data_IF_725108814824
#
_entry.id   IF_725108814824
#
_cell.length_a   1.000
_cell.length_b   1.000
_cell.length_c   1.000
_cell.angle_alpha   90.00
_cell.angle_beta   90.00
_cell.angle_gamma   90.00
#
_symmetry.space_group_name_H-M   'P 1'
#
loop_
_entity.id
_entity.type
_entity.pdbx_description
1 polymer ?
#
# COMPACT_ATOMS: atom_id res chain seq x y z
N UNK A 1 8.45 -48.96 -45.95
CA UNK A 1 8.50 -48.43 -47.07
C UNK A 1 9.61 -47.68 -47.69
N UNK A 2 10.69 -47.17 -47.66
CA UNK A 2 11.86 -47.75 -48.73
C UNK A 2 12.05 -45.76 -49.37
N UNK A 3 13.41 -45.74 -48.51
CA UNK A 3 14.82 -45.28 -49.21
C UNK A 3 14.82 -43.69 -50.04
N UNK A 4 15.51 -43.10 -49.63
CA UNK A 4 17.13 -43.36 -49.89
C UNK A 4 17.89 -41.95 -50.01
N UNK A 5 19.04 -41.84 -49.09
CA UNK A 5 20.30 -41.30 -49.59
C UNK A 5 20.01 -39.53 -49.60
N UNK A 6 21.09 -39.16 -48.75
CA UNK A 6 22.08 -38.70 -48.23
C UNK A 6 22.98 -38.26 -49.92
N UNK A 7 24.11 -36.97 -49.21
CA UNK A 7 25.57 -36.39 -49.88
C UNK A 7 25.12 -35.02 -49.71
N UNK A 8 26.35 -35.03 -48.44
CA UNK A 8 27.93 -34.08 -48.60
C UNK A 8 27.95 -32.94 -49.12
N UNK A 9 28.61 -31.96 -48.62
CA UNK A 9 29.77 -31.76 -48.09
C UNK A 9 30.40 -30.36 -48.85
N UNK A 10 30.71 -29.25 -48.64
CA UNK A 10 32.13 -28.64 -48.98
C UNK A 10 31.97 -27.59 -47.73
N UNK A 11 33.29 -27.01 -47.34
CA UNK A 11 33.48 -25.76 -46.60
C UNK A 11 34.55 -25.34 -47.07
N UNK A 12 34.54 -23.44 -47.41
CA UNK A 12 35.07 -22.98 -47.80
C UNK A 12 35.77 -21.74 -47.12
N UNK A 13 36.59 -21.54 -46.47
CA UNK A 13 37.50 -20.78 -45.62
C UNK A 13 38.08 -19.81 -46.24
N UNK A 14 38.83 -19.16 -44.99
CA UNK A 14 39.53 -17.67 -45.76
C UNK A 14 38.67 -16.36 -46.07
N UNK A 15 39.15 -15.06 -46.03
CA UNK A 15 40.07 -14.66 -45.00
C UNK A 15 40.45 -13.14 -45.62
N UNK A 16 40.42 -12.62 -44.03
CA UNK A 16 41.37 -10.92 -43.63
C UNK A 16 41.21 -9.47 -44.24
N UNK A 17 40.80 -8.37 -44.16
CA UNK A 17 41.39 -7.49 -44.26
C UNK A 17 41.54 -6.45 -43.18
N UNK A 18 42.43 -6.08 -42.79
CA UNK A 18 42.23 -5.30 -41.64
C UNK A 18 42.74 -3.34 -42.29
N UNK A 19 42.10 -2.90 -42.11
CA UNK A 19 43.06 -1.11 -41.85
C UNK A 19 42.91 -0.90 -40.76
N UNK A 20 44.29 -0.07 -40.13
CA UNK A 20 44.54 0.33 -38.76
C UNK A 20 44.38 2.16 -38.38
N UNK A 21 44.38 2.26 -37.03
CA UNK A 21 44.62 3.33 -36.50
C UNK A 21 44.41 4.90 -36.77
N UNK A 22 43.94 5.47 -35.71
CA UNK A 22 44.93 6.37 -34.59
C UNK A 22 44.11 6.99 -33.71
N UNK A 23 44.97 6.46 -33.15
CA UNK A 23 44.33 6.73 -31.06
C UNK A 23 45.44 8.65 -30.96
N UNK A 24 44.85 9.38 -30.51
CA UNK A 24 45.46 10.48 -30.30
C UNK A 24 44.84 11.13 -28.61
N UNK A 25 45.91 11.22 -27.60
CA UNK A 25 45.76 11.09 -26.19
C UNK A 25 47.03 12.16 -25.96
N UNK A 26 46.77 13.55 -25.13
CA UNK A 26 47.13 14.32 -24.03
C UNK A 26 46.61 15.85 -24.52
N UNK A 27 47.35 16.49 -23.34
CA UNK A 27 47.04 16.33 -22.02
C UNK A 27 46.12 17.55 -20.91
N UNK A 28 46.26 17.39 -19.82
CA UNK A 28 45.98 17.71 -18.36
C UNK A 28 46.93 19.85 -18.41
N UNK A 29 46.38 20.81 -18.47
CA UNK A 29 47.04 21.96 -17.41
C UNK A 29 46.15 22.48 -16.18
N UNK A 30 46.86 22.25 -15.79
CA UNK A 30 46.27 22.61 -13.98
C UNK A 30 47.00 24.38 -14.01
N UNK A 31 46.45 25.06 -12.57
CA UNK A 31 46.77 26.81 -12.18
C UNK A 31 45.98 28.06 -12.94
N UNK A 32 45.36 28.84 -11.69
CA UNK A 32 45.77 28.43 -10.26
C UNK A 32 44.82 28.91 -9.27
N UNK A 33 45.11 28.65 -7.92
CA UNK A 33 44.22 29.15 -6.87
C UNK A 33 44.61 30.35 -6.45
N UNK A 34 43.75 31.57 -6.26
CA UNK A 34 43.86 32.96 -5.77
C UNK A 34 43.41 32.50 -4.61
N UNK A 35 43.93 32.32 -3.19
CA UNK A 35 44.21 32.90 -2.04
C UNK A 35 44.52 34.25 -1.80
N UNK A 36 43.15 35.24 -1.76
CA UNK A 36 43.84 36.25 -0.83
C UNK A 36 43.61 36.40 0.45
N UNK A 37 44.47 36.27 1.29
CA UNK A 37 44.34 36.41 2.92
C UNK A 37 44.29 38.10 3.19
N UNK A 38 43.71 38.76 4.06
CA UNK A 38 43.87 39.77 4.72
C UNK A 38 43.48 39.60 6.22
N UNK A 39 44.13 39.38 7.29
CA UNK A 39 44.03 39.95 8.59
C UNK A 39 43.58 41.05 8.94
N UNK A 40 42.69 41.04 10.12
CA UNK A 40 42.63 42.71 10.43
C UNK A 40 42.81 42.08 12.07
N UNK A 41 43.58 43.43 12.94
CA UNK A 41 43.95 43.26 13.90
C UNK A 41 42.74 42.59 15.58
N UNK A 42 43.33 42.25 15.88
CA UNK A 42 42.47 42.41 17.29
C UNK A 42 42.87 43.75 18.24
N UNK A 43 41.66 44.12 18.68
CA UNK A 43 41.98 45.20 19.76
C UNK A 43 40.75 45.23 20.78
N UNK A 44 40.83 44.21 21.79
CA UNK A 44 40.16 45.06 23.37
C UNK A 44 39.07 44.41 23.60
N UNK A 45 38.80 43.59 24.33
CA UNK A 45 37.42 43.24 25.10
C UNK A 45 37.19 44.77 25.86
N UNK A 46 36.04 45.29 25.67
CA UNK A 46 35.46 46.19 27.06
C UNK A 46 34.23 45.27 26.59
N UNK A 47 34.05 45.30 28.35
CA UNK A 47 32.73 44.68 28.58
C UNK A 47 31.40 45.39 28.64
N UNK A 48 30.49 45.24 27.73
CA UNK A 48 28.75 45.70 27.98
C UNK A 48 28.38 45.54 29.72
N UNK A 49 27.85 46.66 29.76
CA UNK A 49 27.12 46.27 31.06
C UNK A 49 26.11 45.37 30.84
N UNK A 50 25.98 44.41 32.03
CA UNK A 50 24.69 43.35 32.44
C UNK A 50 23.53 43.74 32.53
N UNK A 51 22.88 44.13 31.62
CA UNK A 51 21.36 43.98 31.62
C UNK A 51 20.78 43.06 32.91
N UNK A 52 20.14 43.27 33.39
CA UNK A 52 19.69 42.50 34.91
C UNK A 52 18.24 41.86 34.10
N UNK A 53 18.27 40.54 33.94
CA UNK A 53 17.24 40.09 32.84
C UNK A 53 15.88 39.74 34.07
N UNK A 54 15.38 40.46 33.95
CA UNK A 54 13.71 40.96 34.14
C UNK A 54 13.09 39.25 34.48
N UNK A 55 12.91 38.39 35.24
CA UNK A 55 11.93 37.10 35.45
C UNK A 55 11.15 37.22 35.20
N UNK A 56 10.92 37.43 34.17
CA UNK A 56 9.14 37.13 33.06
C UNK A 56 8.72 35.43 33.42
N UNK A 57 7.65 35.68 34.42
CA UNK A 57 7.01 34.39 34.64
C UNK A 57 6.96 33.22 33.30
N UNK A 58 7.72 31.94 33.51
CA UNK A 58 7.82 30.85 32.40
C UNK A 58 6.25 30.79 32.32
N UNK A 59 5.78 31.25 30.89
CA UNK A 59 4.54 30.73 30.44
C UNK A 59 5.06 29.58 29.88
N UNK A 60 4.29 28.30 30.79
CA UNK A 60 4.88 26.79 30.25
C UNK A 60 4.59 26.89 28.82
N UNK A 61 4.52 27.01 27.65
CA UNK A 61 4.63 26.78 26.33
C UNK A 61 3.75 25.20 26.49
N UNK A 62 2.43 25.08 26.90
CA UNK A 62 1.59 24.62 26.38
C UNK A 62 1.94 23.50 25.04
N UNK A 63 2.62 22.99 24.60
CA UNK A 63 2.36 22.33 23.37
C UNK A 63 1.41 21.46 23.10
N UNK A 64 0.17 22.20 22.44
CA UNK A 64 -1.37 21.05 22.19
C UNK A 64 -0.86 20.67 21.16
N UNK A 65 -0.86 18.86 21.95
CA UNK A 65 -0.94 18.16 22.05
C UNK A 65 -2.55 17.75 21.16
N UNK A 66 -2.66 17.12 19.90
CA UNK A 66 -3.60 17.40 19.14
C UNK A 66 -4.13 15.67 19.42
N UNK A 67 -4.68 15.57 20.29
CA UNK A 67 -5.31 14.20 20.53
C UNK A 67 -6.64 14.37 19.94
N UNK A 68 -6.63 13.12 19.04
CA UNK A 68 -8.05 13.09 18.24
C UNK A 68 -9.08 12.77 18.62
N UNK A 69 -9.10 11.98 19.57
CA UNK A 69 -9.91 11.46 20.79
C UNK A 69 -10.37 12.11 21.87
N UNK A 70 -9.57 13.23 22.47
CA UNK A 70 -9.69 14.52 23.43
C UNK A 70 -10.03 15.37 22.37
N UNK A 71 -11.48 15.75 21.84
CA UNK A 71 -11.58 16.62 21.74
C UNK A 71 -12.91 17.18 22.83
N UNK A 72 -12.08 17.48 23.45
CA UNK A 72 -12.73 18.73 24.44
C UNK A 72 -13.12 19.42 23.78
N UNK A 73 -14.29 19.90 23.61
CA UNK A 73 -15.14 20.79 22.83
C UNK A 73 -14.42 21.92 22.70
N UNK A 74 -14.20 22.55 21.51
CA UNK A 74 -13.57 23.78 21.42
C UNK A 74 -15.04 24.72 22.03
N UNK A 75 -15.79 24.79 22.78
CA UNK A 75 -17.01 25.61 23.48
C UNK A 75 -18.11 24.67 22.43
N UNK A 76 -18.40 23.69 23.39
CA UNK A 76 -20.13 23.92 23.02
C UNK A 76 -20.84 25.02 23.04
N UNK A 77 -20.99 25.73 21.97
CA UNK A 77 -21.92 27.05 21.87
C UNK A 77 -22.29 27.19 23.04
N UNK A 78 -22.36 28.06 24.18
CA UNK A 78 -23.49 28.22 25.22
C UNK A 78 -24.76 27.63 24.73
N UNK A 79 -25.34 27.64 23.82
CA UNK A 79 -27.20 27.80 23.37
C UNK A 79 -26.91 26.62 22.79
N UNK A 80 -25.94 25.70 22.62
CA UNK A 80 -26.45 23.96 22.34
C UNK A 80 -26.57 23.91 23.67
N UNK A 81 -28.06 23.49 24.03
CA UNK A 81 -28.22 22.73 25.31
C UNK A 81 -27.53 21.88 25.43
N UNK A 82 -26.78 21.70 27.04
CA UNK A 82 -26.42 20.65 27.55
C UNK A 82 -27.27 19.61 27.71
N UNK A 83 -27.14 18.45 26.90
CA UNK A 83 -28.11 16.83 27.19
C UNK A 83 -28.82 17.17 28.22
N UNK A 84 -29.80 17.31 28.67
CA UNK A 84 -30.41 16.92 30.21
C UNK A 84 -30.45 15.39 30.04
N UNK A 85 -29.93 15.02 31.24
CA UNK A 85 -30.55 13.58 31.11
C UNK A 85 -32.01 12.80 31.40
N UNK A 86 -32.38 12.00 30.22
CA UNK A 86 -34.23 11.70 30.03
C UNK A 86 -34.54 12.09 29.13
N UNK A 87 -34.51 13.22 28.00
CA UNK A 87 -34.82 13.84 26.91
C UNK A 87 -33.82 13.17 26.38
N UNK A 88 -33.62 12.31 25.89
CA UNK A 88 -33.38 11.59 24.28
C UNK A 88 -34.12 11.28 22.94
N UNK A 89 -34.35 12.37 22.45
CA UNK A 89 -35.14 11.99 21.39
C UNK A 89 -36.02 13.57 20.66
N UNK A 90 -35.77 14.65 21.11
CA UNK A 90 -36.21 16.00 20.74
C UNK A 90 -35.34 16.52 19.52
N UNK A 91 -36.29 16.63 18.21
CA UNK A 91 -35.85 17.44 17.43
C UNK A 91 -34.61 18.45 17.37
N UNK A 92 -35.33 19.53 18.42
CA UNK A 92 -34.49 20.48 19.20
C UNK A 92 -33.18 20.43 19.45
N UNK A 93 -32.50 19.05 20.09
CA UNK A 93 -31.75 19.23 20.92
C UNK A 93 -30.90 18.05 19.88
N UNK A 94 -31.02 17.58 18.81
CA UNK A 94 -30.05 17.02 18.09
C UNK A 94 -28.93 17.62 17.55
N UNK A 95 -27.63 17.04 17.84
CA UNK A 95 -26.33 17.53 17.00
C UNK A 95 -25.45 16.57 16.42
N UNK A 96 -24.72 16.58 15.20
CA UNK A 96 -23.96 15.85 14.68
C UNK A 96 -22.76 16.00 15.93
N UNK A 97 -21.99 14.57 15.97
CA UNK A 97 -20.94 14.72 17.04
C UNK A 97 -19.95 15.50 15.99
N UNK A 98 -18.96 15.95 17.32
CA UNK A 98 -17.82 17.28 17.12
C UNK A 98 -17.45 16.82 15.64
N UNK A 99 -16.58 17.57 14.84
CA UNK A 99 -15.75 17.04 13.96
C UNK A 99 -16.33 15.71 12.42
N UNK A 100 -17.77 15.60 12.96
CA UNK A 100 -18.21 14.83 11.68
C UNK A 100 -18.22 15.42 10.76
N UNK A 101 -19.29 16.81 10.90
CA UNK A 101 -19.48 17.29 9.65
C UNK A 101 -18.30 18.85 9.40
N UNK A 102 -17.76 18.83 8.40
CA UNK A 102 -16.63 20.05 8.28
C UNK A 102 -17.57 20.84 7.75
N UNK A 103 -17.74 22.39 7.58
CA UNK A 103 -18.14 23.11 7.02
C UNK A 103 -17.46 23.45 5.96
N UNK A 104 -18.06 23.64 4.91
CA UNK A 104 -17.20 23.57 3.41
C UNK A 104 -16.86 24.85 3.40
N UNK A 105 -15.30 25.36 2.77
CA UNK A 105 -14.92 27.07 2.31
C UNK A 105 -16.23 27.52 1.06
N UNK A 106 -16.68 28.42 1.54
CA UNK A 106 -17.31 29.26 0.44
C UNK A 106 -16.12 30.26 -0.39
N UNK A 107 -15.72 29.63 -1.69
CA UNK A 107 -14.85 30.63 -2.58
C UNK A 107 -15.57 32.17 -2.77
N UNK A 108 -14.97 33.13 -2.83
CA UNK A 108 -14.96 34.00 -3.95
C UNK A 108 -15.79 35.00 -2.78
N UNK A 109 -15.98 34.91 -1.50
CA UNK A 109 -16.68 35.75 -0.63
C UNK A 109 -15.85 36.55 0.46
N UNK A 110 -15.28 37.88 -0.23
CA UNK A 110 -14.12 38.44 0.46
C UNK A 110 -12.58 37.83 0.82
N UNK A 111 -11.63 38.95 0.93
CA UNK A 111 -10.31 38.30 1.70
C UNK A 111 -10.37 37.59 3.00
N UNK A 112 -11.32 38.06 3.98
CA UNK A 112 -11.21 37.63 4.99
C UNK A 112 -11.74 36.27 5.36
N UNK A 113 -11.97 36.00 4.26
CA UNK A 113 -12.70 34.42 4.79
C UNK A 113 -11.99 33.59 3.91
N UNK A 114 -10.29 34.14 3.55
CA UNK A 114 -8.97 33.08 3.02
C UNK A 114 -9.04 32.51 1.60
N UNK A 115 -10.46 32.48 0.70
CA UNK A 115 -10.10 32.46 -0.54
C UNK A 115 -11.01 33.48 -1.21
N UNK A 116 -10.56 34.84 -1.32
CA UNK A 116 -11.75 35.65 -1.63
C UNK A 116 -11.14 36.22 -3.07
N UNK A 117 -10.08 36.31 -3.22
CA UNK A 117 -9.41 37.16 -4.24
C UNK A 117 -9.72 36.41 -5.52
N UNK A 118 -8.46 35.32 -5.66
CA UNK A 118 -8.25 34.32 -6.92
C UNK A 118 -9.13 32.95 -6.55
N UNK A 119 -9.90 32.97 -5.60
CA UNK A 119 -10.03 31.84 -4.86
C UNK A 119 -9.44 30.35 -5.00
N UNK A 120 -8.23 30.64 -4.85
CA UNK A 120 -6.84 29.50 -4.82
C UNK A 120 -6.11 29.43 -5.94
N UNK A 121 -6.39 30.12 -7.18
CA UNK A 121 -6.11 29.58 -8.24
C UNK A 121 -4.58 30.37 -9.05
N UNK A 122 -4.68 31.77 -8.20
CA UNK A 122 -3.49 32.48 -8.51
C UNK A 122 -3.94 33.37 -9.58
N UNK A 123 -2.77 33.73 -10.25
CA UNK A 123 -2.68 34.67 -11.45
C UNK A 123 -3.68 33.95 -12.66
N UNK A 124 -3.30 35.19 -14.40
CA UNK A 124 -4.07 35.03 -15.25
C UNK A 124 -3.12 33.66 -15.85
N UNK A 125 -3.51 31.79 -16.20
CA UNK A 125 -3.09 30.86 -16.79
C UNK A 125 -4.24 29.99 -17.39
N UNK A 126 -3.38 28.90 -17.84
CA UNK A 126 -4.57 27.71 -17.88
C UNK A 126 -5.67 27.45 -16.83
N UNK A 127 -4.74 27.03 -15.87
CA UNK A 127 -5.80 26.57 -14.67
C UNK A 127 -6.24 27.38 -14.08
N UNK A 128 -6.31 28.47 -13.86
CA UNK A 128 -7.58 29.67 -13.72
C UNK A 128 -8.12 29.78 -14.14
N UNK A 129 -8.69 29.30 -15.44
CA UNK A 129 -9.87 29.76 -16.73
C UNK A 129 -10.88 28.29 -16.22
N UNK A 130 -12.05 28.85 -16.53
CA UNK A 130 -13.37 27.90 -16.74
C UNK A 130 -13.37 26.86 -17.59
N UNK A 131 -13.48 25.54 -17.11
CA UNK A 131 -13.77 24.66 -18.01
C UNK A 131 -12.94 23.42 -17.98
N UNK A 132 -12.76 22.49 -18.49
CA UNK A 132 -12.12 21.49 -18.50
C UNK A 132 -10.24 21.39 -18.55
N UNK A 133 -9.51 21.36 -16.90
CA UNK A 133 -8.03 21.25 -17.46
C UNK A 133 -7.90 20.14 -18.08
N UNK A 134 -6.32 20.54 -18.34
CA UNK A 134 -5.56 19.62 -19.12
C UNK A 134 -5.85 17.87 -18.69
N UNK A 135 -5.62 16.68 -19.23
CA UNK A 135 -5.85 15.53 -18.99
C UNK A 135 -4.67 15.48 -17.93
N UNK A 136 -4.82 14.27 -16.93
CA UNK A 136 -3.91 14.00 -16.43
C UNK A 136 -3.16 12.63 -16.78
N UNK A 137 -2.12 13.04 -16.80
CA UNK A 137 -0.53 12.26 -17.25
C UNK A 137 -0.47 13.24 -18.52
N UNK A 138 -1.17 14.35 -19.17
CA UNK A 138 -0.17 14.91 -19.97
C UNK A 138 0.98 15.75 -20.02
N UNK A 139 1.73 15.93 -20.73
CA UNK A 139 3.31 16.43 -19.79
C UNK A 139 3.24 17.87 -20.98
N UNK A 140 3.18 18.57 -21.19
CA UNK A 140 3.11 19.63 -22.12
C UNK A 140 3.43 19.71 -23.87
N UNK A 141 3.20 18.37 -24.53
CA UNK A 141 3.55 17.96 -25.24
C UNK A 141 4.64 16.63 -25.75
N UNK A 142 5.33 16.97 -24.67
CA UNK A 142 6.40 16.19 -24.34
C UNK A 142 5.66 14.83 -24.63
N UNK A 143 6.22 13.69 -24.79
CA UNK A 143 5.55 12.07 -25.27
C UNK A 143 5.13 12.04 -23.73
N UNK A 144 4.23 11.40 -23.13
CA UNK A 144 3.83 10.97 -21.52
C UNK A 144 4.48 9.64 -21.22
N UNK A 145 4.72 10.07 -19.94
CA UNK A 145 4.80 8.69 -19.32
C UNK A 145 4.58 7.31 -19.50
N UNK A 146 3.92 7.47 -19.62
CA UNK A 146 2.91 6.03 -20.29
C UNK A 146 3.43 5.38 -21.66
N UNK A 147 3.27 6.56 -22.42
CA UNK A 147 3.73 5.69 -23.51
C UNK A 147 5.12 5.87 -23.44
N UNK A 148 6.25 6.48 -22.66
CA UNK A 148 7.35 5.77 -22.66
C UNK A 148 7.76 4.82 -21.89
N UNK A 149 7.33 4.21 -21.45
CA UNK A 149 7.68 2.53 -20.54
C UNK A 149 7.25 1.77 -21.59
N UNK A 150 7.79 0.99 -21.32
CA UNK A 150 7.23 -0.61 -21.97
C UNK A 150 6.06 -1.15 -20.97
N UNK A 151 5.40 -1.61 -22.00
CA UNK A 151 3.73 -2.15 -21.45
C UNK A 151 4.15 -3.34 -20.64
N UNK A 152 3.57 -3.50 -19.33
CA UNK A 152 4.18 -4.65 -18.32
C UNK A 152 3.67 -5.79 -19.57
N UNK A 153 4.31 -6.90 -18.99
CA UNK A 153 4.10 -7.97 -19.98
C UNK A 153 3.29 -9.07 -19.41
N UNK A 154 2.17 -9.80 -19.92
CA UNK A 154 1.24 -10.10 -19.74
C UNK A 154 -0.08 -9.82 -20.63
N UNK A 155 -1.62 -9.82 -20.00
CA UNK A 155 -2.59 -9.44 -21.08
C UNK A 155 -2.87 -7.60 -20.99
N UNK A 156 -2.53 -6.86 -22.09
CA UNK A 156 -2.97 -7.36 -23.85
C UNK A 156 -2.23 -8.00 -24.28
N UNK A 157 -0.78 -8.06 -24.42
CA UNK A 157 0.31 -8.42 -24.98
C UNK A 157 0.48 -9.88 -24.94
N UNK A 158 -0.06 -10.41 -23.98
CA UNK A 158 0.67 -11.95 -24.62
C UNK A 158 -0.59 -12.91 -23.96
N UNK A 159 -0.56 -14.42 -23.32
CA UNK A 159 -0.91 -15.48 -22.93
C UNK A 159 -0.57 -14.91 -21.53
N UNK A 160 -1.96 -14.33 -20.96
CA UNK A 160 -1.54 -14.07 -19.22
C UNK A 160 -1.70 -14.92 -18.75
N UNK A 161 -0.72 -14.90 -17.29
CA UNK A 161 -0.96 -15.97 -16.06
C UNK A 161 -2.39 -16.29 -16.22
N UNK A 162 -3.01 -17.87 -16.62
CA UNK A 162 -4.06 -18.11 -15.58
C UNK A 162 -3.29 -19.35 -14.88
N UNK A 163 -3.89 -18.20 -13.43
CA UNK A 163 -3.78 -18.84 -12.23
C UNK A 163 -5.15 -19.15 -11.18
N UNK A 164 -5.42 -20.11 -10.59
CA UNK A 164 -6.90 -20.09 -10.18
C UNK A 164 -6.73 -19.56 -8.97
N UNK A 165 -7.48 -18.87 -8.12
CA UNK A 165 -7.54 -17.58 -7.14
C UNK A 165 -7.96 -18.16 -6.16
N UNK A 166 -7.41 -19.30 -4.97
CA UNK A 166 -7.93 -19.48 -3.96
C UNK A 166 -8.37 -18.59 -2.80
N UNK A 167 -9.31 -19.01 -1.97
CA UNK A 167 -9.83 -18.53 -0.86
C UNK A 167 -8.91 -18.90 0.04
N UNK A 168 -8.98 -18.35 1.03
CA UNK A 168 -7.75 -18.70 2.01
C UNK A 168 -8.20 -18.88 3.47
N UNK A 169 -8.09 -19.87 3.72
CA UNK A 169 -8.28 -20.79 5.16
C UNK A 169 -7.04 -20.79 5.66
N UNK A 170 -6.75 -19.73 6.78
CA UNK A 170 -5.82 -19.64 7.55
C UNK A 170 -5.44 -20.70 8.80
N UNK A 171 -4.42 -20.91 9.46
CA UNK A 171 -4.39 -21.87 10.74
C UNK A 171 -5.22 -21.16 12.29
N UNK A 172 -5.00 -19.76 12.09
CA UNK A 172 -5.55 -19.10 13.02
C UNK A 172 -7.03 -18.90 12.96
N UNK A 173 -7.76 -19.14 11.77
CA UNK A 173 -9.11 -19.79 12.35
C UNK A 173 -9.44 -20.74 12.48
N UNK A 174 -8.35 -21.95 11.79
CA UNK A 174 -8.56 -23.53 12.46
C UNK A 174 -8.48 -23.37 14.04
N UNK A 175 -7.71 -22.51 14.58
CA UNK A 175 -7.44 -22.63 16.22
C UNK A 175 -8.97 -22.35 17.14
N UNK A 176 -10.16 -21.82 16.18
CA UNK A 176 -10.99 -21.45 16.75
C UNK A 176 -11.58 -22.98 16.52
N UNK A 177 -11.70 -23.54 15.91
CA UNK A 177 -12.31 -24.66 15.70
C UNK A 177 -12.49 -25.94 16.79
N UNK A 178 -13.57 -26.90 17.10
CA UNK A 178 -13.56 -27.72 18.12
C UNK A 178 -12.40 -29.22 17.72
N UNK A 179 -11.78 -29.45 18.72
CA UNK A 179 -11.02 -30.62 18.45
C UNK A 179 -11.46 -31.50 18.26
N UNK A 180 -10.59 -32.44 17.19
CA UNK A 180 -11.07 -33.85 16.59
C UNK A 180 -12.57 -33.74 15.74
N UNK A 181 -12.78 -32.47 15.28
CA UNK A 181 -13.56 -31.55 14.39
C UNK A 181 -13.31 -32.08 13.33
N UNK A 182 -14.47 -31.93 11.91
CA UNK A 182 -13.72 -31.89 10.30
C UNK A 182 -13.67 -30.30 10.14
N UNK A 183 -13.26 -29.61 9.95
CA UNK A 183 -12.81 -28.29 9.58
C UNK A 183 -12.83 -28.50 7.68
N UNK A 184 -14.19 -27.90 7.32
CA UNK A 184 -14.29 -27.27 6.12
C UNK A 184 -14.49 -25.44 6.03
N UNK A 185 -14.68 -24.89 4.60
CA UNK A 185 -14.92 -23.73 4.91
C UNK A 185 -16.26 -23.67 5.14
N UNK A 186 -17.00 -24.69 4.59
CA UNK A 186 -18.65 -24.33 5.25
C UNK A 186 -18.78 -24.54 6.29
N UNK A 187 -18.01 -25.49 6.77
CA UNK A 187 -18.51 -25.69 8.44
C UNK A 187 -18.13 -24.34 9.53
N UNK A 188 -16.51 -24.05 8.86
CA UNK A 188 -15.62 -22.59 9.57
C UNK A 188 -16.58 -21.31 9.18
N UNK A 189 -17.67 -21.15 8.09
CA UNK A 189 -18.51 -20.11 7.66
C UNK A 189 -19.39 -20.52 8.66
N UNK A 190 -20.12 -21.40 8.86
CA UNK A 190 -21.45 -21.57 9.53
C UNK A 190 -21.34 -21.36 11.73
N UNK A 191 -19.74 -21.40 11.62
CA UNK A 191 -19.68 -21.48 13.29
C UNK A 191 -19.50 -20.03 13.30
N UNK A 192 -19.44 -19.11 12.07
CA UNK A 192 -18.80 -17.81 12.10
C UNK A 192 -17.53 -17.59 12.09
N UNK A 193 -16.84 -18.42 12.84
CA UNK A 193 -15.08 -18.27 12.82
C UNK A 193 -14.58 -17.45 11.34
N UNK A 194 -15.65 -17.38 10.34
CA UNK A 194 -14.65 -16.90 8.88
C UNK A 194 -16.27 -15.88 8.20
N UNK A 195 -15.71 -15.01 8.03
CA UNK A 195 -17.21 -14.43 6.77
C UNK A 195 -16.42 -15.13 5.61
N UNK A 196 -17.43 -14.36 4.58
CA UNK A 196 -17.61 -14.98 2.85
C UNK A 196 -15.99 -13.87 2.46
N UNK A 197 -15.40 -14.90 1.78
CA UNK A 197 -14.15 -14.75 0.92
C UNK A 197 -14.30 -13.71 0.32
N UNK A 198 -13.68 -12.44 0.74
CA UNK A 198 -13.79 -11.50 -0.21
C UNK A 198 -12.19 -11.44 -0.78
N UNK A 199 -12.54 -11.66 -1.58
CA UNK A 199 -10.93 -11.71 -2.97
C UNK A 199 -11.14 -10.64 -4.08
N UNK A 200 -10.66 -9.28 -3.80
CA UNK A 200 -10.76 -8.39 -4.78
C UNK A 200 -11.22 -8.25 -6.76
N UNK A 201 -10.34 -9.66 -6.86
CA UNK A 201 -10.06 -10.20 -7.96
C UNK A 201 -10.60 -11.29 -8.17
N UNK A 202 -11.95 -11.49 -6.90
CA UNK A 202 -12.83 -12.88 -7.28
C UNK A 202 -11.86 -13.86 -6.61
N UNK A 203 -12.69 -14.85 -6.06
CA UNK A 203 -12.37 -16.66 -6.20
C UNK A 203 -12.30 -16.76 -7.17
N UNK A 204 -11.71 -17.90 -7.67
CA UNK A 204 -12.02 -19.04 -8.78
C UNK A 204 -13.42 -19.85 -8.00
N UNK A 205 -14.34 -19.45 -8.92
CA UNK A 205 -15.92 -20.62 -8.77
C UNK A 205 -15.51 -21.08 -9.81
N UNK A 206 -15.54 -22.61 -9.63
CA UNK A 206 -15.78 -23.77 -10.52
C UNK A 206 -17.17 -24.44 -10.63
N UNK A 207 -18.56 -24.21 -11.23
CA UNK A 207 -19.43 -25.02 -11.28
C UNK A 207 -20.82 -24.60 -9.86
N UNK A 208 -20.01 -23.08 -9.52
CA UNK A 208 -20.95 -23.01 -7.91
C UNK A 208 -20.27 -22.97 -6.67
N UNK A 209 -18.44 -23.47 -6.83
CA UNK A 209 -18.07 -24.22 -5.66
C UNK A 209 -16.69 -23.33 -5.48
N UNK A 210 -16.76 -22.48 -4.26
CA UNK A 210 -15.13 -21.59 -4.34
C UNK A 210 -14.27 -22.58 -3.88
N UNK A 211 -13.54 -22.15 -4.69
CA UNK A 211 -12.22 -23.04 -4.42
C UNK A 211 -11.35 -22.39 -3.03
N UNK A 212 -10.62 -23.07 -2.53
CA UNK A 212 -10.01 -23.23 -0.79
C UNK A 212 -8.79 -23.41 -0.36
N UNK A 213 -7.75 -22.49 -0.65
CA UNK A 213 -6.66 -22.97 -0.20
C UNK A 213 -6.20 -22.82 1.66
N UNK A 214 -5.42 -24.33 2.28
CA UNK A 214 -5.13 -23.66 3.62
C UNK A 214 -3.76 -23.52 3.31
N UNK A 215 -3.45 -22.11 4.48
CA UNK A 215 -1.85 -21.29 4.05
C UNK A 215 -1.81 -21.48 5.70
N UNK A 216 -0.45 -22.17 6.22
CA UNK A 216 0.52 -21.89 7.11
C UNK A 216 0.72 -20.48 6.91
N UNK A 217 0.00 -19.63 7.95
CA UNK A 217 0.19 -18.35 7.94
C UNK A 217 1.21 -17.64 8.86
N UNK A 218 2.21 -17.00 8.22
CA UNK A 218 3.15 -15.84 9.36
C UNK A 218 1.76 -14.90 9.89
N UNK A 219 2.16 -14.80 11.01
CA UNK A 219 1.47 -13.27 11.70
C UNK A 219 1.53 -12.30 10.89
N UNK A 220 0.89 -11.44 11.10
CA UNK A 220 1.11 -9.51 10.60
C UNK A 220 2.89 -9.56 10.92
N UNK A 221 3.30 -9.82 12.34
CA UNK A 221 4.68 -9.86 12.98
C UNK A 221 5.72 -10.73 12.27
N UNK A 222 5.29 -11.66 11.17
CA UNK A 222 6.48 -12.86 11.04
C UNK A 222 6.69 -13.80 11.92
N UNK A 223 5.97 -14.00 12.97
CA UNK A 223 6.00 -15.19 13.86
C UNK A 223 5.00 -16.28 13.33
N UNK A 224 5.16 -18.02 13.43
CA UNK A 224 4.61 -18.82 12.59
C UNK A 224 3.18 -19.05 13.72
N UNK A 225 2.34 -18.68 12.97
CA UNK A 225 0.90 -19.07 13.94
C UNK A 225 1.13 -20.64 14.10
N UNK A 226 1.36 -20.65 15.10
CA UNK A 226 1.07 -22.49 15.45
C UNK A 226 -0.28 -22.91 15.57
N UNK A 227 -0.48 -24.00 15.39
CA UNK A 227 -1.99 -24.72 15.41
C UNK A 227 -2.03 -24.98 16.97
N UNK A 228 -3.21 -24.76 17.49
CA UNK A 228 -3.12 -25.40 19.13
C UNK A 228 -3.94 -26.45 19.07
N UNK A 229 -5.16 -26.40 18.16
CA UNK A 229 -6.32 -27.89 18.01
C UNK A 229 -5.70 -29.20 17.71
N UNK A 230 -6.01 -29.81 18.02
CA UNK A 230 -5.52 -31.52 18.02
C UNK A 230 -6.31 -31.89 17.28
N UNK A 231 -5.97 -33.06 16.59
CA UNK A 231 -6.61 -34.05 15.97
C UNK A 231 -7.96 -33.78 14.60
N UNK A 232 -7.71 -32.15 13.99
CA UNK A 232 -8.54 -31.65 12.93
C UNK A 232 -8.32 -32.52 11.73
N UNK A 233 -9.16 -32.60 11.43
CA UNK A 233 -9.88 -33.57 9.83
C UNK A 233 -9.76 -31.98 9.21
N UNK A 234 -8.73 -31.65 8.56
CA UNK A 234 -9.31 -30.43 7.39
C UNK A 234 -9.72 -30.49 5.83
N UNK A 235 -10.34 -30.54 5.04
CA UNK A 235 -11.03 -30.86 4.25
C UNK A 235 -10.87 -29.11 3.10
N UNK A 236 -10.10 -29.86 2.03
CA UNK A 236 -9.72 -28.35 1.13
C UNK A 236 -9.57 -28.53 0.02
N UNK A 237 -9.38 -27.92 -1.26
CA UNK A 237 -8.94 -27.28 -2.57
C UNK A 237 -7.17 -27.66 -2.77
N UNK A 238 -6.68 -27.28 -2.11
CA UNK A 238 -5.23 -27.64 -1.50
C UNK A 238 -4.62 -26.87 -0.19
N UNK A 239 -3.02 -27.00 -0.70
CA UNK A 239 -2.53 -27.11 1.36
C UNK A 239 -1.15 -26.06 0.92
N UNK A 240 -0.57 -25.34 1.64
CA UNK A 240 0.81 -25.37 1.32
C UNK A 240 1.77 -26.49 1.93
N UNK A 241 3.14 -26.50 1.94
CA UNK A 241 3.70 -27.32 3.23
C UNK A 241 3.83 -27.31 4.33
N UNK A 242 3.66 -25.92 4.71
CA UNK A 242 3.93 -25.54 6.11
C UNK A 242 2.77 -25.69 6.60
N UNK A 243 1.59 -25.80 6.36
CA UNK A 243 0.06 -26.42 6.71
C UNK A 243 0.31 -27.04 7.04
N UNK A 244 0.70 -28.42 5.99
CA UNK A 244 0.38 -30.17 6.19
C UNK A 244 1.32 -30.54 7.39
N UNK A 245 2.66 -29.69 7.51
CA UNK A 245 3.63 -29.99 8.61
C UNK A 245 2.89 -29.87 9.70
N UNK A 246 2.40 -28.88 9.94
CA UNK A 246 1.63 -27.91 11.28
C UNK A 246 0.41 -28.78 11.74
N UNK A 247 -0.21 -29.38 10.36
CA UNK A 247 -2.17 -30.31 10.89
C UNK A 247 -1.31 -31.20 11.17
N UNK A 248 -0.47 -32.03 10.64
CA UNK A 248 0.38 -33.42 10.97
C UNK A 248 1.03 -33.37 12.18
N UNK A 249 1.68 -32.39 12.87
CA UNK A 249 2.57 -32.31 13.73
C UNK A 249 1.64 -32.72 15.09
N UNK A 250 0.56 -31.61 14.77
CA UNK A 250 -0.95 -32.05 16.08
C UNK A 250 -1.68 -33.02 15.91
N UNK A 251 -1.40 -33.89 15.10
CA UNK A 251 -2.18 -35.14 14.85
C UNK A 251 -3.16 -35.31 13.71
N UNK A 252 -3.72 -33.53 13.41
CA UNK A 252 -4.71 -33.96 12.22
C UNK A 252 -4.30 -34.40 10.86
N UNK A 253 -5.93 -34.60 10.69
CA UNK A 253 -5.74 -35.45 9.06
C UNK A 253 -6.07 -34.26 7.76
N UNK A 254 -4.75 -34.06 6.43
CA UNK A 254 -5.42 -33.13 5.53
C UNK A 254 -5.92 -33.46 4.23
N UNK A 255 -6.93 -33.83 3.67
CA UNK A 255 -8.18 -34.13 2.97
C UNK A 255 -7.79 -33.19 1.79
N UNK A 256 -7.90 -33.96 0.45
CA UNK A 256 -7.57 -33.07 -0.67
C UNK A 256 -8.94 -33.08 -1.03
N UNK A 257 -9.71 -31.95 -1.84
CA UNK A 257 -11.23 -32.10 -2.12
C UNK A 257 -11.24 -31.51 -3.48
N UNK A 258 -11.78 -32.90 -4.27
CA UNK A 258 -11.74 -31.98 -6.14
C UNK A 258 -12.28 -30.86 -6.67
N UNK A 259 -11.54 -30.20 -7.16
CA UNK A 259 -12.08 -28.37 -7.42
C UNK A 259 -13.21 -28.48 -8.05
N UNK A 260 -13.92 -29.62 -8.93
CA UNK A 260 -15.09 -29.49 -9.82
C UNK A 260 -15.91 -30.46 -8.86
N UNK A 261 -15.84 -31.28 -8.34
CA UNK A 261 -16.97 -32.09 -7.51
C UNK A 261 -16.97 -31.81 -6.68
N UNK A 262 -16.12 -31.42 -5.42
CA UNK A 262 -16.23 -31.06 -4.42
C UNK A 262 -16.21 -32.21 -3.29
N UNK A 263 -15.94 -33.75 -4.24
CA UNK A 263 -15.46 -34.65 -3.19
C UNK A 263 -14.36 -34.81 -2.99
N UNK A 264 -14.10 -35.72 -1.80
CA UNK A 264 -12.65 -36.13 -0.86
C UNK A 264 -12.24 -37.02 -2.53
N UNK A 265 -10.68 -36.97 -2.51
CA UNK A 265 -9.58 -37.21 -3.87
C UNK A 265 -9.38 -38.57 -3.25
N UNK A 266 -9.59 -39.09 -1.77
CA UNK A 266 -9.14 -40.39 -1.17
C UNK A 266 -9.52 -40.60 -0.73
N UNK A 267 -10.98 -41.07 -1.44
CA UNK A 267 -11.75 -42.31 -1.74
C UNK A 267 -11.67 -43.53 -2.65
#
# INVERSE_FOLDING_TARGET
>A
MSRRTALALTAVLAATSLVACSAFVAPLSSHGAFVGRSAVAQQGIQAAPSLSRAHGALTSLSMKVFDWKRRDARAADPTVGVATEGEFGFLGNLSPAPGSQKKKTRKGRGISAGQGATCGFGMRGQKSRSGRPTRAGFEGGQMPLYRRLPKYVGRPTGPGHNKANYGLLKLSVLNNCEANSEATYESCLAAGHMTKLKISKGCSVIRGKQLVKVIGCNDADGEPVKLSVQGLTVKAHAFTASAVEQIQANGGKCVLLNPVTGADIEA
#
